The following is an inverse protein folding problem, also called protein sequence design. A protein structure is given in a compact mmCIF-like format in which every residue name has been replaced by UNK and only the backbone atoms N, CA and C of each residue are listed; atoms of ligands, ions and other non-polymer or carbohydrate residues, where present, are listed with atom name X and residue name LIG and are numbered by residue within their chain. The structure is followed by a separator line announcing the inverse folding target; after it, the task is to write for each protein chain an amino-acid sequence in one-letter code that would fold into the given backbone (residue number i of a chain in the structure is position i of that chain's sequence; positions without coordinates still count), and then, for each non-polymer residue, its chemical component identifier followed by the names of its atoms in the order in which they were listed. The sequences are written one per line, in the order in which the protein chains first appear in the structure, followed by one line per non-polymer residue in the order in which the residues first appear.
data_IF_667543336347
#
_entry.id   IF_667543336347
#
_cell.length_a   1.000
_cell.length_b   1.000
_cell.length_c   1.000
_cell.angle_alpha   90.00
_cell.angle_beta   90.00
_cell.angle_gamma   90.00
#
_symmetry.space_group_name_H-M   'P 1'
#
loop_
_entity.id
_entity.type
_entity.pdbx_description
1 polymer ?
#
# COMPACT_ATOMS: atom_id res chain seq x y z
N UNK A 1 14.08 -12.53 18.07
CA UNK A 1 15.45 -11.63 17.57
C UNK A 1 15.25 -11.87 16.28
N UNK A 2 14.09 -10.69 15.66
CA UNK A 2 14.07 -10.84 14.26
C UNK A 2 15.04 -10.27 13.29
N UNK A 3 15.60 -10.99 12.47
CA UNK A 3 16.93 -10.28 11.81
C UNK A 3 16.46 -9.60 10.33
N UNK A 4 15.73 -8.64 10.94
CA UNK A 4 14.87 -8.04 9.02
C UNK A 4 16.01 -7.49 8.17
N UNK A 5 17.30 -7.43 8.79
CA UNK A 5 18.39 -7.53 7.62
C UNK A 5 19.28 -8.26 7.88
N UNK A 6 19.60 -9.62 7.04
CA UNK A 6 20.45 -10.42 7.44
C UNK A 6 20.22 -11.90 6.65
N UNK A 7 21.21 -12.62 6.39
CA UNK A 7 20.74 -14.20 6.01
C UNK A 7 19.80 -15.09 6.15
N UNK A 8 19.58 -15.62 5.13
CA UNK A 8 17.93 -16.49 5.19
C UNK A 8 17.85 -17.01 6.44
N UNK A 9 16.53 -17.19 7.25
CA UNK A 9 16.27 -17.80 8.13
C UNK A 9 16.73 -18.91 8.17
N UNK A 10 17.58 -19.68 9.05
CA UNK A 10 17.88 -21.24 9.29
C UNK A 10 16.60 -22.37 9.25
N UNK A 11 15.26 -21.94 9.99
CA UNK A 11 14.43 -22.41 10.73
C UNK A 11 13.41 -22.00 9.51
N UNK A 12 12.15 -22.56 8.86
CA UNK A 12 11.65 -23.01 8.37
C UNK A 12 9.94 -22.02 8.96
N UNK A 13 8.90 -21.29 8.56
CA UNK A 13 7.62 -20.96 9.13
C UNK A 13 7.55 -19.53 8.94
N UNK A 14 7.11 -18.77 9.90
CA UNK A 14 6.54 -17.40 9.83
C UNK A 14 7.58 -16.49 9.13
N UNK A 15 8.26 -16.13 9.53
CA UNK A 15 10.00 -15.46 9.45
C UNK A 15 10.62 -15.68 7.66
N UNK A 16 10.57 -17.02 7.60
CA UNK A 16 10.91 -17.27 6.60
C UNK A 16 10.15 -16.65 4.97
N UNK A 17 8.91 -16.95 5.50
CA UNK A 17 7.90 -16.09 4.41
C UNK A 17 7.91 -15.24 4.62
N UNK A 18 7.72 -14.19 5.83
CA UNK A 18 8.03 -12.67 5.59
C UNK A 18 9.42 -12.09 4.94
N UNK A 19 10.37 -13.36 4.87
CA UNK A 19 11.56 -12.68 4.36
C UNK A 19 11.25 -12.62 2.76
N UNK A 20 10.71 -13.68 2.60
CA UNK A 20 10.74 -13.91 0.74
C UNK A 20 9.41 -13.07 0.22
N UNK A 21 8.36 -12.61 0.98
CA UNK A 21 7.61 -11.77 1.06
C UNK A 21 7.99 -10.43 0.80
N UNK A 22 9.07 -9.80 1.96
CA UNK A 22 9.30 -8.14 1.46
C UNK A 22 10.38 -8.31 0.27
N UNK A 23 11.42 -9.10 -0.08
CA UNK A 23 11.88 -9.01 -1.61
C UNK A 23 10.99 -9.56 -2.76
N UNK A 24 10.03 -9.95 -2.64
CA UNK A 24 8.88 -9.86 -3.82
C UNK A 24 8.05 -8.88 -3.85
N UNK A 25 7.74 -8.32 -2.72
CA UNK A 25 6.79 -7.26 -2.38
C UNK A 25 8.04 -5.83 -2.91
N UNK A 26 9.21 -5.99 -2.63
CA UNK A 26 10.03 -4.99 -2.96
C UNK A 26 10.55 -4.89 -4.79
N UNK A 27 10.40 -6.00 -5.35
CA UNK A 27 10.41 -6.18 -6.63
C UNK A 27 8.96 -5.42 -7.27
N UNK A 28 7.70 -6.18 -6.68
CA UNK A 28 6.43 -5.63 -7.71
C UNK A 28 6.65 -3.90 -7.39
N UNK A 29 6.44 -3.51 -5.99
CA UNK A 29 6.96 -1.80 -5.50
C UNK A 29 7.41 -0.82 -6.44
N UNK A 30 8.58 -1.11 -7.23
CA UNK A 30 9.24 -0.96 -7.88
C UNK A 30 8.37 -0.29 -8.81
N UNK A 31 7.59 -1.42 -9.28
CA UNK A 31 7.12 -1.26 -10.64
C UNK A 31 6.11 -0.49 -10.50
N UNK A 32 5.19 -0.55 -9.31
CA UNK A 32 3.71 -0.38 -9.36
C UNK A 32 3.28 1.07 -8.51
N UNK A 33 4.72 1.07 -7.92
CA UNK A 33 4.79 2.77 -7.24
C UNK A 33 5.19 3.72 -7.92
N UNK A 34 6.47 3.17 -8.88
CA UNK A 34 6.84 4.15 -10.33
C UNK A 34 6.06 4.69 -10.83
N UNK A 35 4.86 3.38 -11.63
CA UNK A 35 3.91 3.51 -12.35
C UNK A 35 2.49 4.57 -12.23
N UNK A 36 2.51 4.53 -10.68
CA UNK A 36 1.59 5.25 -9.79
C UNK A 36 2.57 7.04 -9.63
N UNK A 37 3.31 6.99 -9.46
CA UNK A 37 3.84 8.46 -9.22
C UNK A 37 4.05 8.74 -10.58
N UNK A 38 3.75 8.32 -11.84
CA UNK A 38 4.58 8.91 -12.99
C UNK A 38 2.91 9.19 -13.52
N UNK A 39 2.10 8.43 -13.26
CA UNK A 39 0.48 9.06 -13.58
C UNK A 39 -0.30 9.87 -12.98
N UNK A 40 0.36 10.26 -11.42
CA UNK A 40 0.17 11.08 -10.78
C UNK A 40 0.80 12.45 -10.78
N UNK A 41 1.75 12.76 -10.95
CA UNK A 41 3.22 13.65 -11.05
C UNK A 41 3.98 13.96 -12.15
N UNK A 42 3.58 13.24 -13.16
CA UNK A 42 4.55 13.46 -14.66
C UNK A 42 3.40 13.78 -15.43
N UNK A 43 2.50 13.00 -15.62
CA UNK A 43 1.38 12.50 -16.75
C UNK A 43 0.60 13.48 -16.24
N UNK A 44 0.17 14.00 -15.29
CA UNK A 44 -1.13 14.92 -14.57
C UNK A 44 -0.46 16.08 -13.34
N UNK A 45 -0.44 17.12 -13.73
CA UNK A 45 -0.92 18.10 -13.29
C UNK A 45 -1.01 17.68 -11.78
N UNK A 46 -0.94 17.62 -10.44
CA UNK A 46 -1.09 17.53 -9.56
C UNK A 46 -2.60 18.63 -8.90
N UNK A 47 -2.41 19.89 -9.39
CA UNK A 47 -4.00 20.58 -9.56
C UNK A 47 -4.65 20.07 -10.14
N UNK A 48 -4.56 19.02 -11.30
CA UNK A 48 -5.78 18.68 -12.00
C UNK A 48 -6.24 16.98 -11.18
N UNK A 49 -6.10 17.03 -10.35
CA UNK A 49 -5.98 15.82 -9.84
C UNK A 49 -7.50 16.16 -9.02
N UNK A 50 -8.25 15.71 -9.82
CA UNK A 50 -10.09 15.66 -9.04
C UNK A 50 -10.56 14.70 -9.24
N UNK A 51 -11.95 14.57 -8.73
CA UNK A 51 -13.18 13.52 -8.56
C UNK A 51 -13.34 12.76 -10.07
N UNK A 52 -13.26 13.77 -10.97
CA UNK A 52 -13.45 13.63 -12.09
C UNK A 52 -12.51 12.44 -13.37
N UNK A 53 -11.13 13.06 -12.57
CA UNK A 53 -10.24 12.27 -13.51
C UNK A 53 -9.80 10.68 -12.51
N UNK A 54 -10.58 10.61 -11.57
CA UNK A 54 -10.20 9.07 -10.74
C UNK A 54 -11.76 8.40 -11.35
N UNK A 55 -12.77 9.17 -11.20
CA UNK A 55 -13.92 8.48 -11.67
C UNK A 55 -13.89 8.05 -13.32
N UNK A 56 -13.29 8.86 -14.16
CA UNK A 56 -12.57 8.25 -15.79
C UNK A 56 -11.87 7.11 -15.40
N UNK A 57 -11.00 7.14 -14.30
CA UNK A 57 -9.53 6.02 -14.60
C UNK A 57 -10.49 4.87 -14.09
N UNK A 58 -10.97 4.90 -12.74
CA UNK A 58 -11.63 3.92 -12.53
C UNK A 58 -13.07 3.37 -12.69
N UNK A 59 -13.40 4.20 -13.90
CA UNK A 59 -14.51 3.38 -15.24
C UNK A 59 -13.62 1.82 -15.64
N UNK A 60 -12.54 2.13 -15.88
CA UNK A 60 -11.94 1.09 -16.47
C UNK A 60 -11.19 0.25 -15.27
N UNK A 61 -11.92 -1.26 -15.00
CA UNK A 61 -11.30 -1.80 -14.07
C UNK A 61 -9.89 -2.86 -13.86
N UNK A 62 -9.19 -2.11 -14.85
CA UNK A 62 -7.71 -2.59 -14.78
C UNK A 62 -6.89 -1.64 -13.88
N UNK A 63 -7.68 -0.35 -13.97
CA UNK A 63 -6.87 0.65 -12.56
C UNK A 63 -7.29 0.27 -10.90
N UNK A 64 -8.52 -0.08 -11.15
CA UNK A 64 -8.62 -0.59 -9.80
C UNK A 64 -7.77 -1.49 -9.52
N UNK A 65 -7.92 -2.45 -10.26
CA UNK A 65 -6.70 -3.73 -9.76
C UNK A 65 -5.57 -3.56 -9.57
N UNK A 66 -4.95 -2.95 -10.43
CA UNK A 66 -3.45 -1.58 -10.76
C UNK A 66 -3.15 -0.94 -8.82
N UNK A 67 -4.27 -0.50 -8.92
CA UNK A 67 -4.27 0.15 -7.19
C UNK A 67 -4.32 -0.30 -6.13
N UNK A 68 -5.26 -1.25 -6.43
CA UNK A 68 -5.63 -3.17 -5.57
C UNK A 68 -4.54 -3.23 -5.30
N UNK A 69 -3.66 -3.64 -6.24
CA UNK A 69 -2.47 -4.39 -5.90
C UNK A 69 -1.12 -3.65 -5.18
N UNK A 70 -1.20 -2.14 -5.74
CA UNK A 70 -0.64 -1.41 -5.09
C UNK A 70 -0.62 -0.87 -3.30
N UNK A 71 -1.92 -0.94 -2.92
CA UNK A 71 -2.57 -1.08 -1.60
C UNK A 71 -1.84 -2.04 -0.83
N UNK A 72 -2.45 -3.40 -1.51
CA UNK A 72 -2.27 -4.47 -0.68
C UNK A 72 -0.46 -4.60 -0.56
N UNK A 73 0.08 -4.66 -1.49
CA UNK A 73 1.41 -4.69 -1.87
C UNK A 73 1.95 -4.09 -0.70
N UNK A 74 1.96 -2.20 -0.98
CA UNK A 74 2.53 -1.46 -0.13
C UNK A 74 2.08 -0.96 1.58
N UNK A 75 1.14 -1.35 1.42
CA UNK A 75 0.36 -1.56 3.14
C UNK A 75 1.25 -2.76 3.73
N UNK A 76 0.90 -3.88 3.31
CA UNK A 76 1.98 -5.27 3.86
C UNK A 76 3.11 -5.34 4.27
N UNK A 77 4.15 -4.68 2.84
CA UNK A 77 5.45 -4.69 3.03
C UNK A 77 5.43 -3.18 3.70
N UNK A 78 5.11 -2.00 4.21
CA UNK A 78 4.80 -0.82 5.13
C UNK A 78 5.05 -1.94 6.42
N UNK A 79 4.00 -2.33 6.68
CA UNK A 79 3.57 -3.18 7.85
C UNK A 79 4.71 -4.21 8.45
N UNK A 80 5.24 -5.07 7.65
CA UNK A 80 5.82 -6.24 8.19
C UNK A 80 7.50 -5.23 8.42
N UNK A 81 7.97 -4.09 7.43
CA UNK A 81 8.71 -3.27 7.34
C UNK A 81 9.06 -2.46 9.08
N UNK A 82 7.51 -1.78 9.33
CA UNK A 82 7.49 -1.03 10.42
C UNK A 82 7.80 -2.48 11.50
N UNK A 83 7.04 -3.17 11.14
CA UNK A 83 7.38 -4.18 13.03
C UNK A 83 8.63 -4.69 13.11
N UNK A 84 9.46 -5.40 12.00
CA UNK A 84 10.75 -5.06 12.35
C UNK A 84 11.50 -3.82 13.48
N UNK A 85 11.43 -2.75 12.49
CA UNK A 85 11.79 -1.56 13.21
C UNK A 85 11.26 -1.60 14.79
N UNK A 86 9.91 -1.82 15.12
CA UNK A 86 9.47 -1.81 16.55
C UNK A 86 10.09 -2.81 17.50
N UNK A 87 10.57 -4.09 16.82
CA UNK A 87 11.29 -5.21 17.12
C UNK A 87 12.54 -5.01 17.23
N UNK A 88 13.79 -4.22 16.66
CA UNK A 88 15.09 -3.79 16.75
C UNK A 88 14.56 -2.14 17.68
N UNK A 89 13.90 -1.66 18.06
CA UNK A 89 13.96 -0.06 18.89
C UNK A 89 13.02 -0.12 20.03
N UNK A 90 12.20 -0.84 20.01
CA UNK A 90 11.34 -0.82 21.18
C UNK A 90 11.69 -2.24 22.46
N UNK A 91 12.48 -1.70 23.19
CA UNK A 91 12.68 -2.89 24.58
C UNK A 91 12.12 -3.28 25.58
N UNK A 92 10.56 -2.51 25.88
CA UNK A 92 9.67 -2.87 26.59
C UNK A 92 8.42 -3.79 25.90
N UNK A 93 8.41 -4.77 26.51
CA UNK A 93 7.74 -5.85 25.79
C UNK A 93 6.36 -5.40 25.95
N UNK A 94 6.14 -4.35 26.89
CA UNK A 94 4.39 -3.84 26.93
C UNK A 94 4.54 -3.21 25.92
N UNK A 95 5.31 -2.16 25.27
CA UNK A 95 5.11 -1.23 24.48
C UNK A 95 5.51 -1.96 23.07
N UNK A 96 5.90 -3.38 22.84
CA UNK A 96 6.28 -3.85 21.21
C UNK A 96 4.67 -4.21 21.24
N UNK A 97 4.45 -5.14 22.28
CA UNK A 97 3.07 -5.37 22.08
C UNK A 97 1.97 -4.66 21.21
N UNK A 98 1.77 -3.33 22.40
CA UNK A 98 0.78 -2.63 21.88
C UNK A 98 0.94 -2.10 20.67
N UNK A 99 2.07 -1.66 20.33
CA UNK A 99 2.53 -0.74 18.97
C UNK A 99 2.43 -1.64 17.87
N UNK A 100 2.54 -3.19 17.93
CA UNK A 100 2.47 -4.07 16.96
C UNK A 100 1.15 -4.48 16.87
N UNK A 101 0.01 -4.26 18.07
CA UNK A 101 -1.06 -4.24 17.39
C UNK A 101 -2.22 -3.23 17.23
N UNK A 102 -1.49 -2.02 17.53
CA UNK A 102 -2.47 -0.95 16.92
C UNK A 102 -1.69 -0.99 15.30
N UNK A 103 -0.33 -1.16 14.90
CA UNK A 103 -0.05 -1.66 13.93
C UNK A 103 -1.02 -2.49 12.88
N UNK A 104 -1.14 -3.56 13.71
CA UNK A 104 -2.04 -5.14 12.40
C UNK A 104 -3.47 -4.10 12.77
N UNK A 105 -3.74 -3.88 13.36
CA UNK A 105 -5.32 -2.77 13.28
C UNK A 105 -5.27 -1.68 12.35
N UNK A 106 -4.33 -0.64 12.56
CA UNK A 106 -3.91 -0.22 11.52
C UNK A 106 -4.33 -0.26 9.97
N UNK A 107 -3.21 -1.88 9.64
CA UNK A 107 -3.41 -2.29 8.84
C UNK A 107 -4.54 -2.51 8.28
N UNK A 108 -5.29 -3.38 9.20
CA UNK A 108 -6.61 -4.17 8.71
C UNK A 108 -7.58 -2.71 8.43
N UNK A 109 -7.63 -1.84 9.08
CA UNK A 109 -8.39 -0.61 8.77
C UNK A 109 -8.41 0.00 7.42
N UNK A 110 -7.48 0.55 7.33
CA UNK A 110 -7.03 1.10 6.01
C UNK A 110 -7.01 0.20 4.81
N UNK A 111 -6.45 -1.22 5.03
CA UNK A 111 -6.59 -2.31 3.71
C UNK A 111 -8.14 -2.69 3.50
N UNK A 112 -9.17 -2.48 4.53
CA UNK A 112 -10.65 -2.93 4.66
C UNK A 112 -11.29 -1.19 3.62
N UNK A 113 -10.91 0.01 4.59
CA UNK A 113 -11.16 1.17 3.58
C UNK A 113 -10.86 1.47 2.16
N UNK A 114 -9.39 1.13 1.89
CA UNK A 114 -9.05 1.13 0.96
C UNK A 114 -9.41 0.08 -0.38
N UNK A 115 -10.00 -0.91 0.31
CA UNK A 115 -10.31 -2.23 -0.60
C UNK A 115 -11.73 -1.98 -1.04
N UNK A 116 -12.74 -1.45 -0.19
CA UNK A 116 -14.48 -0.50 -0.34
C UNK A 116 -14.32 0.05 -1.31
N UNK A 117 -13.60 1.70 -0.56
CA UNK A 117 -13.19 2.19 -1.94
C UNK A 117 -13.29 1.81 -3.50
N UNK A 118 -12.36 0.97 -3.32
CA UNK A 118 -12.29 0.45 -5.04
C UNK A 118 -13.17 -0.18 -5.55
N UNK A 119 -13.79 -1.33 -4.59
CA UNK A 119 -14.55 -2.19 -5.03
C UNK A 119 -15.80 -1.71 -5.21
N UNK A 120 -16.21 -0.83 -4.34
CA UNK A 120 -17.78 -0.57 -4.76
C UNK A 120 -17.64 1.13 -5.19
N UNK A 121 -16.61 1.40 -5.62
CA UNK A 121 -16.64 3.26 -6.53
C UNK A 121 -17.65 2.68 -7.38
N UNK A 122 -18.62 3.57 -7.33
CA UNK A 122 -19.35 4.25 -8.13
C UNK A 122 -19.66 5.67 -8.81
N UNK A 123 -19.11 6.13 -10.04
CA UNK A 123 -19.11 7.04 -10.13
C UNK A 123 -20.40 8.04 -10.52
N UNK A 124 -20.72 9.30 -9.59
CA UNK A 124 -21.82 9.92 -9.82
C UNK A 124 -21.86 11.15 -11.20
N UNK A 125 -22.41 10.96 -12.17
CA UNK A 125 -23.24 11.68 -13.22
C UNK A 125 -22.72 13.39 -12.87
N UNK A 126 -22.00 14.24 -12.74
CA UNK A 126 -22.34 15.75 -12.70
C UNK A 126 -21.32 16.13 -11.49
N UNK A 127 -20.86 17.35 -12.13
CA UNK A 127 -20.83 18.68 -13.45
C UNK A 127 -19.14 19.41 -13.28
N UNK A 128 -19.23 19.67 -14.54
CA UNK A 128 -17.70 20.20 -14.36
C UNK A 128 -16.54 19.30 -15.06
N UNK A 129 -16.46 19.06 -16.28
CA UNK A 129 -15.29 18.67 -17.03
C UNK A 129 -14.19 18.94 -16.28
N UNK A 130 -13.57 17.77 -15.81
CA UNK A 130 -11.95 18.34 -15.91
C UNK A 130 -11.34 19.51 -16.37
N UNK A 131 -11.03 20.47 -15.52
CA UNK A 131 -10.95 22.00 -15.25
C UNK A 131 -9.30 22.01 -16.00
N UNK A 132 -8.81 20.66 -16.39
CA UNK A 132 -7.25 20.70 -17.17
C UNK A 132 -7.70 19.50 -18.27
N UNK A 133 -8.70 19.21 -18.75
CA UNK A 133 -8.31 18.80 -20.40
C UNK A 133 -8.57 19.70 -21.00
N UNK A 134 -7.78 19.59 -21.74
CA UNK A 134 -7.62 20.58 -23.36
C UNK A 134 -8.39 19.45 -24.02
#
# INVERSE_FOLDING_TARGET
MSTGYGSRPVSGGFETFTWYFMRISAIGLVFLAIIHLILNHVTTDVACTSYQLVAIRYANPYWRVYDWLLLTLALLHGMNGLRVVIDDYVQSTAWRIRLVSLLAFLTLALFMVGTVTLITFQPVAGSLGPHCLK
#
